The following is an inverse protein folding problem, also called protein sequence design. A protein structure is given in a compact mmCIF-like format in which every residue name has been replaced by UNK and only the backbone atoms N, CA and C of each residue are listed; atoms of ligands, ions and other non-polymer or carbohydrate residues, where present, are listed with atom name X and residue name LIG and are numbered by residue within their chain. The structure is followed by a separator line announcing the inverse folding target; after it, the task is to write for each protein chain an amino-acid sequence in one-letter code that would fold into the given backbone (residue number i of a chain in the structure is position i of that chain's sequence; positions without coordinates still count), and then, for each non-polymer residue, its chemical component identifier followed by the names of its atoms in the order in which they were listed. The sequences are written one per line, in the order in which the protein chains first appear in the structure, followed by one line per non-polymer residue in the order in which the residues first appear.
data_IF_647249063448
#
_entry.id   IF_647249063448
#
_cell.length_a   1.000
_cell.length_b   1.000
_cell.length_c   1.000
_cell.angle_alpha   90.00
_cell.angle_beta   90.00
_cell.angle_gamma   90.00
#
_symmetry.space_group_name_H-M   'P 1'
#
loop_
_entity.id
_entity.type
_entity.pdbx_description
1 polymer ?
#
# COMPACT_ATOMS: atom_id res chain seq x y z
N UNK A 1 -3.66 1.09 -16.63
CA UNK A 1 -3.08 -0.23 -16.48
C UNK A 1 -3.93 -0.17 -14.73
N UNK A 2 -5.27 -0.67 -14.93
CA UNK A 2 -6.21 -0.71 -13.84
C UNK A 2 -5.52 -1.82 -12.87
N UNK A 3 -5.90 -1.18 -11.34
CA UNK A 3 -5.61 -2.25 -10.23
C UNK A 3 -5.54 -3.17 -10.76
N UNK A 4 -4.15 -4.13 -11.08
CA UNK A 4 -3.91 -5.53 -10.75
C UNK A 4 -4.15 -6.10 -9.42
N UNK A 5 -5.39 -5.81 -8.63
CA UNK A 5 -5.27 -6.94 -7.45
C UNK A 5 -5.99 -8.13 -8.33
N UNK A 6 -5.61 -8.73 -8.15
CA UNK A 6 -5.57 -10.42 -8.93
C UNK A 6 -7.34 -10.85 -8.59
N UNK A 7 -7.74 -11.16 -9.88
CA UNK A 7 -8.73 -11.54 -9.80
C UNK A 7 -9.28 -12.86 -8.77
N UNK A 8 -7.97 -13.38 -8.01
CA UNK A 8 -9.03 -14.64 -6.75
C UNK A 8 -8.34 -13.88 -5.73
N UNK A 9 -8.01 -12.59 -5.43
CA UNK A 9 -8.35 -11.66 -4.58
C UNK A 9 -9.57 -10.76 -4.58
N UNK A 10 -10.31 -10.76 -5.79
CA UNK A 10 -11.09 -10.29 -6.33
C UNK A 10 -12.08 -11.05 -6.29
N UNK A 11 -12.16 -12.25 -6.82
CA UNK A 11 -13.31 -13.07 -6.92
C UNK A 11 -14.33 -13.77 -6.02
N UNK A 12 -14.12 -13.09 -4.79
CA UNK A 12 -14.92 -13.05 -3.33
C UNK A 12 -15.66 -11.77 -3.10
N UNK A 13 -15.67 -10.94 -3.94
CA UNK A 13 -15.99 -9.68 -3.77
C UNK A 13 -17.38 -9.61 -4.94
N UNK A 14 -18.20 -10.38 -4.51
CA UNK A 14 -19.71 -10.13 -6.06
C UNK A 14 -20.35 -9.26 -5.43
N UNK A 15 -19.90 -8.88 -4.29
CA UNK A 15 -20.97 -7.62 -3.65
C UNK A 15 -19.52 -6.03 -4.05
N UNK A 16 -18.79 -5.84 -4.44
CA UNK A 16 -18.13 -4.38 -4.78
C UNK A 16 -18.97 -3.31 -5.44
N UNK A 17 -19.95 -2.52 -4.43
CA UNK A 17 -20.45 -1.47 -3.88
C UNK A 17 -19.64 -0.51 -4.30
N UNK A 18 -20.01 0.39 -5.35
CA UNK A 18 -19.66 1.71 -5.78
C UNK A 18 -19.31 2.59 -4.49
N UNK A 19 -20.83 2.65 -3.81
CA UNK A 19 -21.06 3.37 -2.21
C UNK A 19 -20.31 2.25 -1.26
N UNK A 20 -19.46 1.57 -1.44
CA UNK A 20 -18.48 1.48 -0.66
C UNK A 20 -17.04 1.74 -0.44
N UNK A 21 -16.62 1.69 -1.95
CA UNK A 21 -15.34 2.97 -2.13
C UNK A 21 -15.88 4.25 -1.72
N UNK A 22 -17.30 4.60 -2.18
CA UNK A 22 -17.52 6.02 -1.26
C UNK A 22 -17.96 6.06 0.05
N UNK A 23 -18.37 5.29 0.33
CA UNK A 23 -18.51 4.86 1.96
C UNK A 23 -16.85 4.87 3.11
N UNK A 24 -16.08 4.16 2.09
CA UNK A 24 -14.44 4.48 2.27
C UNK A 24 -14.08 5.88 2.22
N UNK A 25 -14.36 6.62 1.26
CA UNK A 25 -13.79 7.85 0.78
C UNK A 25 -14.88 9.16 1.85
N UNK A 26 -15.85 8.45 2.17
CA UNK A 26 -16.90 9.59 3.32
C UNK A 26 -16.93 9.26 4.42
N UNK A 27 -16.39 8.15 5.32
CA UNK A 27 -16.30 7.64 6.59
C UNK A 27 -15.45 8.55 7.35
N UNK A 28 -14.65 9.42 6.36
CA UNK A 28 -13.46 9.91 6.80
C UNK A 28 -14.03 11.67 6.09
N UNK A 29 -15.15 12.26 5.67
CA UNK A 29 -15.51 13.11 5.21
C UNK A 29 -16.98 13.78 5.28
N UNK A 30 -17.61 14.43 6.60
CA UNK A 30 -18.77 14.98 7.14
C UNK A 30 -19.19 16.50 6.40
N UNK A 31 -17.50 16.73 5.82
CA UNK A 31 -18.46 18.53 4.85
C UNK A 31 -17.31 17.92 3.30
N UNK A 32 -17.65 17.33 2.77
CA UNK A 32 -16.85 17.58 1.27
C UNK A 32 -16.97 18.41 0.61
N UNK A 33 -16.23 18.98 0.04
CA UNK A 33 -16.28 19.61 -1.46
C UNK A 33 -15.18 19.08 -2.41
N UNK A 34 -15.98 18.68 -3.63
CA UNK A 34 -14.69 18.45 -4.89
C UNK A 34 -13.78 16.83 -4.43
N UNK A 35 -14.40 16.03 -5.22
CA UNK A 35 -13.65 14.91 -5.69
C UNK A 35 -12.52 15.16 -6.29
N UNK A 36 -11.29 15.40 -6.47
CA UNK A 36 -10.10 15.18 -7.61
C UNK A 36 -11.17 15.90 -8.40
N UNK A 37 -10.96 16.92 -9.04
CA UNK A 37 -12.23 16.70 -10.50
C UNK A 37 -10.78 16.13 -11.77
N UNK A 38 -12.06 15.28 -12.09
CA UNK A 38 -12.09 13.79 -12.48
C UNK A 38 -10.82 13.64 -14.07
N UNK A 39 -10.73 14.88 -14.49
CA UNK A 39 -9.35 15.30 -15.25
C UNK A 39 -8.00 14.66 -14.11
N UNK A 40 -8.30 15.25 -13.24
CA UNK A 40 -6.66 15.14 -12.12
C UNK A 40 -6.61 13.32 -12.13
N UNK A 41 -7.84 12.51 -12.00
CA UNK A 41 -7.39 11.20 -11.90
C UNK A 41 -7.40 10.66 -12.71
N UNK A 42 -7.71 11.10 -14.23
CA UNK A 42 -7.75 10.15 -15.60
C UNK A 42 -6.25 10.92 -15.78
N UNK A 43 -5.53 11.83 -15.57
CA UNK A 43 -4.22 12.23 -15.72
C UNK A 43 -3.41 11.38 -14.88
N UNK A 44 -3.60 10.98 -14.06
CA UNK A 44 -2.88 10.22 -12.67
C UNK A 44 -2.61 8.56 -13.50
N UNK A 45 -4.37 8.19 -14.33
CA UNK A 45 -4.49 6.93 -14.68
C UNK A 45 -3.33 6.74 -15.88
N UNK A 46 -3.81 7.96 -16.91
CA UNK A 46 -2.74 8.16 -18.07
C UNK A 46 -1.56 7.94 -18.13
N UNK A 47 -0.84 8.96 -17.02
CA UNK A 47 0.88 8.79 -16.61
C UNK A 47 0.79 7.41 -16.13
N UNK A 48 -0.17 7.00 -15.36
CA UNK A 48 0.35 5.67 -14.85
C UNK A 48 0.25 4.66 -16.15
N UNK A 49 -0.32 4.56 -17.40
CA UNK A 49 -0.34 3.95 -18.43
C UNK A 49 0.56 4.02 -19.04
N UNK A 50 1.32 5.24 -18.91
CA UNK A 50 2.37 5.69 -19.80
C UNK A 50 2.21 6.59 -20.80
N UNK A 51 0.82 7.11 -20.64
CA UNK A 51 1.21 7.99 -21.68
C UNK A 51 1.56 9.85 -21.34
N UNK A 52 2.48 10.29 -22.02
CA UNK A 52 2.87 11.60 -21.94
C UNK A 52 2.13 12.52 -21.63
N UNK A 53 2.36 13.35 -20.50
CA UNK A 53 1.42 14.55 -20.55
C UNK A 53 1.95 15.94 -21.85
N UNK A 54 1.01 16.40 -21.65
CA UNK A 54 1.68 17.60 -22.84
C UNK A 54 2.12 18.76 -22.07
N UNK A 55 3.49 19.46 -22.29
CA UNK A 55 3.78 20.20 -21.33
C UNK A 55 3.46 21.85 -21.23
N UNK A 56 2.17 22.07 -21.67
CA UNK A 56 1.67 23.32 -21.30
C UNK A 56 0.73 23.02 -19.80
N UNK A 57 0.18 21.64 -19.84
CA UNK A 57 -0.44 21.57 -18.54
C UNK A 57 0.55 21.03 -17.62
N UNK A 58 1.69 20.74 -17.51
CA UNK A 58 2.13 19.36 -16.66
C UNK A 58 2.54 20.68 -15.24
N UNK A 59 2.87 22.01 -15.19
CA UNK A 59 2.66 23.27 -14.27
C UNK A 59 1.53 23.03 -13.04
N UNK A 60 0.45 23.19 -14.23
CA UNK A 60 -1.13 23.41 -13.52
C UNK A 60 -1.57 22.10 -12.64
N UNK A 61 -1.01 21.16 -13.28
CA UNK A 61 -1.52 19.84 -12.75
C UNK A 61 -0.14 19.73 -11.73
N UNK A 62 0.65 19.41 -11.88
CA UNK A 62 1.60 19.56 -10.56
C UNK A 62 1.43 20.50 -9.33
N UNK A 63 0.81 21.60 -9.71
CA UNK A 63 -0.11 22.72 -8.31
C UNK A 63 -1.03 21.76 -7.82
N UNK A 64 -1.95 21.56 -8.83
CA UNK A 64 -3.29 21.03 -8.64
C UNK A 64 -3.20 20.05 -7.65
N UNK A 65 -2.30 19.05 -8.04
CA UNK A 65 -1.97 17.53 -7.08
C UNK A 65 -1.29 17.68 -5.84
N UNK A 66 -0.28 18.81 -5.29
CA UNK A 66 0.13 19.45 -4.22
C UNK A 66 -1.12 20.06 -3.53
N UNK A 67 -1.59 20.92 -3.98
CA UNK A 67 -2.57 21.37 -3.53
C UNK A 67 -3.85 20.53 -2.96
N UNK A 68 -3.96 19.68 -3.67
CA UNK A 68 -5.20 18.52 -3.25
C UNK A 68 -4.65 17.57 -2.06
N UNK A 69 -2.78 17.47 -2.03
CA UNK A 69 -2.38 16.27 -1.61
C UNK A 69 -2.37 16.79 0.01
N UNK A 70 -1.75 18.52 0.14
CA UNK A 70 -1.97 18.95 1.31
C UNK A 70 -2.94 19.63 2.18
N UNK A 71 -3.91 19.78 1.22
CA UNK A 71 -5.14 20.32 1.86
C UNK A 71 -5.69 19.65 3.19
N UNK A 72 -6.00 18.36 2.85
CA UNK A 72 -6.45 17.33 3.98
C UNK A 72 -6.32 15.94 3.92
N UNK A 73 -6.13 15.12 4.95
CA UNK A 73 -5.60 13.81 5.27
C UNK A 73 -6.33 13.32 4.10
N UNK A 74 -5.35 12.13 3.32
CA UNK A 74 -6.12 11.60 2.28
C UNK A 74 -5.79 9.61 2.67
N UNK A 75 -6.33 9.15 1.58
CA UNK A 75 -6.40 7.69 1.66
C UNK A 75 -4.81 7.97 1.43
N UNK A 76 -3.60 6.50 2.41
CA UNK A 76 -2.35 6.58 1.85
C UNK A 76 -2.29 6.19 0.32
N UNK A 77 -2.72 5.17 -0.44
CA UNK A 77 -3.15 4.93 -1.65
C UNK A 77 -2.87 5.95 -2.72
N UNK A 78 -3.56 6.29 -2.34
CA UNK A 78 -4.09 7.95 -3.37
C UNK A 78 -3.14 8.39 -3.13
N UNK A 79 -2.16 9.01 -2.00
CA UNK A 79 -1.30 9.67 -1.76
C UNK A 79 -0.15 9.07 -2.57
N UNK A 80 0.67 7.96 -2.39
CA UNK A 80 1.19 7.48 -3.28
C UNK A 80 1.18 7.54 -4.98
N UNK A 81 -0.13 7.35 -5.23
CA UNK A 81 -0.34 7.48 -6.70
C UNK A 81 0.01 9.09 -7.01
N UNK A 82 -0.67 9.69 -6.42
CA UNK A 82 -0.30 11.26 -6.19
C UNK A 82 1.26 11.32 -6.52
N UNK A 83 2.16 11.09 -5.22
CA UNK A 83 3.52 11.26 -5.28
C UNK A 83 4.25 10.70 -6.67
N UNK A 84 3.63 9.74 -6.68
CA UNK A 84 3.95 9.29 -8.18
C UNK A 84 3.97 9.56 -9.61
N UNK A 85 2.43 10.27 -9.76
CA UNK A 85 2.60 11.37 -10.65
C UNK A 85 3.06 12.66 -10.82
N UNK A 86 3.41 13.14 -9.10
CA UNK A 86 4.22 14.13 -9.09
C UNK A 86 5.38 13.72 -9.71
N UNK A 87 6.23 12.72 -9.53
CA UNK A 87 7.56 12.49 -9.94
C UNK A 87 7.33 12.31 -11.36
N UNK A 88 6.38 11.41 -11.74
CA UNK A 88 6.93 11.35 -13.28
C UNK A 88 6.59 12.56 -14.33
N UNK A 89 5.77 13.75 -13.65
CA UNK A 89 5.84 14.83 -14.14
C UNK A 89 7.04 16.26 -13.91
N UNK A 90 7.82 15.68 -13.45
CA UNK A 90 9.26 16.11 -12.97
C UNK A 90 9.47 17.10 -11.76
N UNK A 91 8.43 16.74 -11.21
CA UNK A 91 8.10 17.80 -9.75
C UNK A 91 9.12 17.63 -8.84
N UNK A 92 9.79 18.53 -8.09
CA UNK A 92 10.88 18.22 -7.10
C UNK A 92 10.31 18.91 -6.25
N UNK A 93 11.46 18.93 -4.44
CA UNK A 93 10.85 19.26 -3.15
C UNK A 93 10.02 18.70 -2.28
N UNK A 94 9.79 19.14 -1.63
CA UNK A 94 8.54 18.97 -0.46
C UNK A 94 7.37 18.82 -0.75
N UNK A 95 6.51 18.05 -0.14
CA UNK A 95 5.01 17.91 0.26
C UNK A 95 4.85 17.91 1.41
N UNK A 96 3.67 18.06 2.45
CA UNK A 96 3.59 18.15 3.50
C UNK A 96 1.81 17.62 3.90
N UNK A 97 2.29 15.85 4.10
CA UNK A 97 0.90 15.35 4.29
C UNK A 97 0.25 15.42 5.19
N UNK A 98 -0.88 15.85 5.74
CA UNK A 98 -1.57 16.03 6.08
C UNK A 98 -2.01 14.32 6.86
N UNK A 99 -2.14 13.69 8.41
CA UNK A 99 -2.29 12.53 8.89
C UNK A 99 -3.11 13.07 10.14
N UNK A 100 -3.60 11.86 10.47
CA UNK A 100 -4.51 11.32 11.91
C UNK A 100 -3.70 12.28 12.88
N UNK A 101 -4.84 13.30 14.14
CA UNK A 101 -3.96 13.31 14.86
C UNK A 101 -3.08 15.50 14.88
N UNK A 102 -3.36 15.74 13.89
CA UNK A 102 -3.04 16.91 13.55
C UNK A 102 -0.98 16.90 13.15
N UNK A 103 -0.86 15.20 13.23
CA UNK A 103 1.02 15.01 12.32
C UNK A 103 0.91 15.68 10.83
N UNK A 104 1.99 16.29 10.19
CA UNK A 104 2.48 16.05 9.07
C UNK A 104 3.37 15.33 8.82
N UNK A 105 3.54 14.35 7.77
CA UNK A 105 4.40 13.93 6.92
C UNK A 105 5.15 14.53 6.12
N UNK A 106 6.32 14.51 6.52
CA UNK A 106 7.13 15.44 4.95
C UNK A 106 7.43 14.87 4.32
N UNK A 107 7.47 15.11 2.83
CA UNK A 107 8.08 13.76 1.66
C UNK A 107 9.14 14.78 0.57
N UNK A 108 10.04 13.82 0.28
CA UNK A 108 10.82 14.83 -0.78
C UNK A 108 9.77 14.03 -2.42
N UNK A 109 9.61 14.68 -3.34
CA UNK A 109 8.75 14.28 -4.20
C UNK A 109 9.59 13.58 -5.28
N UNK A 110 11.23 13.68 -5.75
CA UNK A 110 11.74 13.37 -6.32
C UNK A 110 12.35 11.72 -5.73
N UNK A 111 12.33 11.75 -4.10
CA UNK A 111 12.06 9.83 -3.60
C UNK A 111 11.65 8.91 -3.75
N UNK A 112 10.17 9.62 -4.57
CA UNK A 112 9.08 8.54 -4.21
C UNK A 112 9.90 7.42 -4.81
N UNK A 113 9.52 6.42 -4.74
CA UNK A 113 9.96 4.86 -6.05
C UNK A 113 9.02 5.49 -6.82
N UNK A 114 9.25 5.03 -8.58
CA UNK A 114 8.48 4.43 -9.70
C UNK A 114 8.73 3.27 -10.15
N UNK A 115 9.30 2.53 -9.24
CA UNK A 115 9.83 0.64 -9.77
C UNK A 115 10.46 0.30 -8.19
N UNK A 116 10.09 -0.85 -8.36
CA UNK A 116 10.32 -1.97 -7.28
C UNK A 116 11.99 -1.81 -6.77
N UNK A 117 12.74 -1.25 -7.82
CA UNK A 117 14.10 -0.93 -7.37
C UNK A 117 14.84 -0.12 -6.55
N UNK A 118 13.88 1.06 -7.06
CA UNK A 118 14.00 2.11 -5.78
C UNK A 118 13.75 2.13 -4.32
N UNK A 119 12.85 1.07 -4.47
CA UNK A 119 12.53 0.85 -3.10
C UNK A 119 14.04 0.07 -2.13
N UNK A 120 14.21 0.45 -1.07
CA UNK A 120 14.64 -0.37 0.27
C UNK A 120 14.81 -1.94 -0.40
N UNK A 121 16.09 -2.89 -0.40
CA UNK A 121 16.08 -4.45 -0.81
C UNK A 121 15.01 -5.29 0.06
N UNK A 122 14.47 -4.87 1.54
CA UNK A 122 13.47 -5.63 1.79
C UNK A 122 12.11 -5.89 1.27
N UNK A 123 11.99 -4.42 0.10
CA UNK A 123 10.47 -4.87 -0.47
C UNK A 123 10.71 -5.33 -1.45
N UNK A 124 12.05 -6.15 -2.06
CA UNK A 124 12.15 -7.14 -3.10
C UNK A 124 12.51 -8.64 -2.54
N UNK A 125 12.94 -7.76 -1.52
CA UNK A 125 13.71 -9.66 -0.57
C UNK A 125 11.69 -10.01 -0.09
N UNK A 126 11.01 -9.72 0.27
CA UNK A 126 9.65 -9.82 1.16
C UNK A 126 9.08 -10.85 -0.19
N UNK A 127 8.21 -10.54 -1.39
CA UNK A 127 8.05 -11.36 -1.73
C UNK A 127 8.67 -12.57 -2.51
N UNK A 128 9.96 -12.60 -2.85
CA UNK A 128 10.64 -13.64 -3.20
C UNK A 128 10.61 -14.58 -2.06
N UNK A 129 11.17 -14.54 -0.85
CA UNK A 129 11.21 -15.34 0.47
C UNK A 129 9.58 -16.07 0.24
N UNK A 130 8.79 -15.43 -0.05
CA UNK A 130 7.26 -16.25 -0.26
C UNK A 130 7.36 -17.05 -1.47
N UNK A 131 7.60 -16.55 -2.10
CA UNK A 131 8.24 -17.09 -3.65
C UNK A 131 9.04 -18.72 -3.36
N UNK A 132 10.07 -18.15 -2.71
CA UNK A 132 10.76 -19.41 -2.68
C UNK A 132 10.01 -20.47 -1.51
N UNK A 133 9.37 -20.13 -0.76
CA UNK A 133 8.62 -20.64 0.24
C UNK A 133 7.66 -21.89 0.14
N UNK A 134 6.48 -20.89 -1.04
CA UNK A 134 5.47 -21.74 -2.07
C UNK A 134 5.53 -22.45 -2.83
N UNK A 135 6.92 -22.39 -3.73
CA UNK A 135 6.85 -22.54 -4.83
C UNK A 135 6.74 -24.21 -5.23
N UNK A 136 7.00 -24.82 -3.93
CA UNK A 136 6.26 -26.77 -3.99
C UNK A 136 5.21 -26.76 -4.45
N UNK A 137 4.43 -25.82 -3.29
CA UNK A 137 2.89 -26.20 -3.30
C UNK A 137 1.62 -25.62 -3.63
N UNK A 138 2.22 -24.30 -4.19
CA UNK A 138 0.64 -23.49 -4.69
C UNK A 138 1.72 -22.08 -5.14
N UNK A 139 1.69 -22.23 -6.71
CA UNK A 139 2.38 -20.92 -7.11
C UNK A 139 1.25 -19.90 -7.40
N UNK A 140 -0.14 -20.15 -7.19
CA UNK A 140 -1.20 -19.19 -7.17
C UNK A 140 -1.08 -17.95 -5.62
N UNK A 141 -0.18 -18.95 -4.64
CA UNK A 141 -0.37 -17.62 -3.34
C UNK A 141 0.75 -16.88 -3.44
N UNK A 142 1.94 -17.12 -4.17
CA UNK A 142 3.34 -16.32 -4.42
C UNK A 142 2.85 -15.60 -5.42
N UNK A 143 1.99 -15.40 -6.47
CA UNK A 143 1.94 -14.44 -7.57
C UNK A 143 0.40 -13.43 -6.24
N UNK A 144 -0.49 -13.97 -5.55
CA UNK A 144 -1.17 -13.22 -4.64
C UNK A 144 -0.42 -12.58 -3.52
N UNK A 145 0.98 -13.13 -3.24
CA UNK A 145 1.21 -12.52 -2.40
C UNK A 145 2.89 -11.20 -3.09
N UNK A 146 2.66 -11.30 -4.15
CA UNK A 146 3.82 -10.19 -4.69
C UNK A 146 2.86 -8.95 -4.79
N UNK A 147 1.57 -9.05 -5.44
CA UNK A 147 0.33 -8.41 -5.72
C UNK A 147 -0.10 -7.08 -4.15
N UNK A 148 -0.15 -8.55 -3.26
CA UNK A 148 -0.83 -7.62 -1.93
C UNK A 148 0.24 -7.10 -1.32
N UNK A 149 1.98 -7.69 -1.52
CA UNK A 149 2.97 -6.56 -1.26
C UNK A 149 3.13 -5.09 -1.95
N UNK A 150 2.98 -5.71 -2.99
CA UNK A 150 3.02 -4.10 -3.56
C UNK A 150 2.06 -3.28 -3.72
N UNK A 151 0.98 -3.11 -3.21
CA UNK A 151 -0.34 -2.98 -2.83
C UNK A 151 -0.20 -2.00 -1.08
N UNK A 152 0.59 -3.46 -0.61
CA UNK A 152 0.76 -2.90 1.17
C UNK A 152 1.88 -1.79 0.83
N UNK A 153 2.78 -1.75 0.70
CA UNK A 153 3.77 -1.22 0.34
C UNK A 153 3.34 0.32 -0.48
N UNK A 154 2.72 0.50 -1.26
CA UNK A 154 1.79 1.57 -1.84
C UNK A 154 1.08 2.61 -0.29
N UNK A 155 0.51 1.36 -0.11
CA UNK A 155 -0.40 2.21 1.26
C UNK A 155 0.76 2.70 2.58
N UNK A 156 1.57 2.10 2.79
CA UNK A 156 2.64 1.87 3.89
C UNK A 156 3.49 3.34 3.87
N UNK A 157 4.24 3.70 2.47
CA UNK A 157 4.85 4.62 1.34
C UNK A 157 5.09 6.09 2.67
N UNK A 158 3.56 6.35 2.00
CA UNK A 158 3.39 7.78 3.58
C UNK A 158 2.92 7.94 4.24
N UNK A 159 3.40 6.68 5.14
CA UNK A 159 2.80 6.90 6.66
C UNK A 159 3.83 6.16 7.47
N UNK A 160 3.51 5.88 8.75
CA UNK A 160 4.76 5.92 9.70
C UNK A 160 5.12 4.06 9.66
N UNK A 161 4.54 3.10 8.80
CA UNK A 161 4.86 2.07 8.79
C UNK A 161 5.91 2.23 7.77
N UNK A 162 6.09 2.62 6.82
CA UNK A 162 7.35 2.41 5.74
C UNK A 162 8.50 2.62 6.44
N UNK A 163 8.98 3.65 7.48
CA UNK A 163 10.29 3.79 7.69
C UNK A 163 10.24 2.54 8.84
N UNK A 164 9.71 1.94 9.29
CA UNK A 164 9.15 0.77 10.27
C UNK A 164 10.22 -0.61 9.35
N UNK A 165 9.22 -0.81 8.10
CA UNK A 165 9.70 -1.85 6.72
C UNK A 165 11.30 -1.63 6.78
N UNK A 166 11.92 -0.23 6.25
CA UNK A 166 13.60 0.11 5.97
C UNK A 166 14.00 -0.32 7.11
N UNK A 167 13.85 0.59 8.37
CA UNK A 167 14.40 -0.18 9.97
C UNK A 167 14.50 -1.83 10.27
N UNK A 168 13.71 -2.88 9.86
CA UNK A 168 13.40 -3.90 9.68
C UNK A 168 14.39 -4.37 9.18
N UNK A 169 14.35 -3.64 7.67
CA UNK A 169 15.38 -4.59 6.69
C UNK A 169 16.78 -4.58 6.91
N UNK A 170 17.21 -3.00 7.25
CA UNK A 170 18.78 -3.30 8.06
C UNK A 170 19.10 -4.35 9.00
N UNK A 171 17.63 -4.59 9.93
CA UNK A 171 18.05 -5.70 11.07
C UNK A 171 17.62 -7.36 10.48
N UNK A 172 17.59 -7.28 9.43
CA UNK A 172 17.83 -8.81 8.40
C UNK A 172 16.28 -9.33 8.95
N UNK A 173 15.05 -8.54 8.83
CA UNK A 173 13.46 -9.10 9.71
C UNK A 173 12.67 -9.49 8.41
N UNK A 174 13.78 -9.32 6.97
CA UNK A 174 12.50 -9.84 6.04
C UNK A 174 11.89 -10.88 6.14
N UNK A 175 12.28 -11.99 6.74
CA UNK A 175 12.14 -13.32 6.58
C UNK A 175 10.21 -13.09 7.90
N UNK A 176 10.44 -11.86 8.51
CA UNK A 176 9.20 -12.17 9.59
C UNK A 176 8.19 -11.18 8.41
N UNK A 177 8.67 -10.62 7.99
CA UNK A 177 7.56 -9.78 7.04
C UNK A 177 6.98 -11.07 6.08
N UNK A 178 7.84 -11.61 5.56
CA UNK A 178 7.34 -12.68 4.79
C UNK A 178 6.69 -13.63 5.36
N UNK A 179 6.98 -14.31 6.59
CA UNK A 179 6.04 -15.13 7.04
C UNK A 179 4.64 -14.39 7.39
N UNK A 180 4.47 -13.37 7.66
CA UNK A 180 3.16 -12.20 8.40
C UNK A 180 2.59 -11.96 6.43
N UNK A 181 3.33 -11.61 5.60
CA UNK A 181 2.63 -11.75 4.09
C UNK A 181 1.91 -13.07 3.73
N UNK A 182 2.49 -13.79 3.41
CA UNK A 182 2.09 -15.76 3.64
C UNK A 182 0.45 -15.94 4.45
N UNK A 183 0.76 -15.50 6.16
CA UNK A 183 -0.11 -15.79 6.53
C UNK A 183 -1.81 -14.62 6.28
N UNK A 184 -1.26 -13.18 5.85
CA UNK A 184 -2.65 -12.63 5.82
C UNK A 184 -3.06 -12.99 4.13
N UNK A 185 -2.20 -13.37 3.56
CA UNK A 185 -2.70 -13.94 2.25
C UNK A 185 -3.33 -15.38 2.16
N UNK A 186 -3.04 -16.11 2.66
CA UNK A 186 -3.54 -17.64 2.85
C UNK A 186 -4.73 -17.86 3.82
N UNK A 187 -4.84 -16.30 5.14
CA UNK A 187 -6.32 -16.56 5.46
C UNK A 187 -6.82 -15.65 4.54
N UNK A 188 -6.35 -14.69 3.54
CA UNK A 188 -7.45 -13.90 2.58
C UNK A 188 -8.26 -14.66 1.94
N UNK A 189 -7.75 -16.06 1.47
CA UNK A 189 -8.10 -17.00 0.60
C UNK A 189 -8.90 -18.32 1.43
N UNK A 190 -9.07 -18.16 2.51
CA UNK A 190 -9.34 -19.20 3.22
C UNK A 190 -8.64 -20.39 3.61
N UNK A 191 -7.38 -20.73 3.42
CA UNK A 191 -6.38 -21.09 3.54
C UNK A 191 -6.07 -21.47 4.97
N UNK A 192 -6.06 -22.56 5.96
CA UNK A 192 -5.75 -22.72 7.48
C UNK A 192 -3.94 -22.12 7.40
N UNK A 193 -3.50 -21.19 8.55
CA UNK A 193 -2.52 -21.17 8.77
C UNK A 193 -2.22 -21.01 10.06
N UNK A 194 -1.34 -21.92 10.44
CA UNK A 194 -0.35 -21.84 11.78
C UNK A 194 0.42 -20.87 11.57
N UNK A 195 0.51 -19.88 12.82
CA UNK A 195 2.05 -18.94 12.79
C UNK A 195 3.09 -19.41 13.79
N UNK A 196 2.96 -20.31 14.31
CA UNK A 196 4.36 -21.16 14.32
C UNK A 196 4.88 -21.67 13.58
N UNK A 197 4.26 -22.76 12.78
CA UNK A 197 5.09 -23.24 11.36
C UNK A 197 5.19 -22.50 10.15
N UNK A 198 5.09 -21.44 10.25
CA UNK A 198 5.16 -20.92 9.29
C UNK A 198 6.19 -19.98 9.72
N UNK A 199 6.53 -19.50 11.12
CA UNK A 199 7.64 -18.81 11.37
C UNK A 199 8.77 -19.44 11.09
N UNK A 200 8.45 -21.00 12.13
CA UNK A 200 9.79 -21.98 11.51
C UNK A 200 10.03 -22.31 10.10
N UNK A 201 9.12 -21.99 8.97
CA UNK A 201 9.40 -22.41 7.82
C UNK A 201 10.03 -21.46 6.92
N UNK A 202 10.10 -19.86 7.83
CA UNK A 202 10.98 -18.95 7.10
C UNK A 202 12.05 -18.52 8.37
N UNK A 203 12.38 -19.25 9.11
CA UNK A 203 13.75 -18.94 10.24
C UNK A 203 13.43 -18.00 10.97
N UNK A 204 12.10 -17.28 11.66
CA UNK A 204 11.38 -16.60 12.43
C UNK A 204 11.80 -16.33 13.26
N UNK A 205 12.80 -16.30 14.10
CA UNK A 205 12.73 -16.38 16.15
C UNK A 205 12.21 -15.42 17.00
N UNK A 206 11.93 -14.12 15.77
CA UNK A 206 11.82 -13.13 16.67
C UNK A 206 10.34 -12.47 16.47
N UNK A 207 9.54 -13.71 16.98
CA UNK A 207 7.87 -13.54 17.15
C UNK A 207 6.97 -12.16 17.42
N UNK A 208 7.79 -11.10 18.38
CA UNK A 208 6.68 -9.42 18.12
C UNK A 208 7.42 -8.99 16.82
N UNK A 209 8.47 -9.40 15.65
CA UNK A 209 8.63 -8.92 14.58
C UNK A 209 7.29 -9.13 13.72
N UNK A 210 7.12 -10.66 13.47
CA UNK A 210 6.58 -11.42 13.00
C UNK A 210 4.80 -10.86 13.23
N UNK A 211 4.56 -10.40 14.33
CA UNK A 211 3.16 -10.26 14.92
C UNK A 211 2.78 -8.54 14.49
N UNK A 212 4.20 -7.54 14.62
CA UNK A 212 3.70 -5.94 14.15
C UNK A 212 3.99 -6.50 12.69
N UNK A 213 4.81 -6.74 11.86
CA UNK A 213 4.43 -7.16 10.67
C UNK A 213 3.07 -7.12 9.84
N UNK A 214 2.62 -8.53 10.73
CA UNK A 214 0.80 -8.94 10.52
C UNK A 214 -0.06 -7.93 10.24
N UNK A 215 -0.31 -7.28 12.03
CA UNK A 215 -1.15 -6.41 12.02
C UNK A 215 -0.36 -5.46 11.23
N UNK A 216 0.32 -5.32 10.64
CA UNK A 216 0.44 -3.72 9.92
C UNK A 216 -0.06 -4.03 8.26
N UNK A 217 0.07 -5.52 7.60
CA UNK A 217 -0.30 -5.66 6.76
C UNK A 217 -2.02 -5.69 6.70
N UNK A 218 -2.54 -6.67 7.80
CA UNK A 218 -4.11 -6.70 8.23
C UNK A 218 -4.83 -5.55 8.34
N UNK A 219 -4.12 -4.52 8.90
CA UNK A 219 -4.88 -3.02 8.93
C UNK A 219 -4.66 -2.10 7.62
N UNK A 220 -3.87 -2.64 7.12
CA UNK A 220 -3.55 -1.57 5.63
C UNK A 220 -4.71 -2.19 4.86
N UNK A 221 -4.74 -3.76 4.76
CA UNK A 221 -5.92 -4.23 4.03
C UNK A 221 -7.28 -4.06 4.54
N UNK A 222 -7.79 -3.70 5.82
CA UNK A 222 -9.12 -3.23 6.06
C UNK A 222 -9.87 -4.84 6.67
N UNK A 223 -8.69 -5.87 6.62
CA UNK A 223 -8.89 -7.33 7.17
C UNK A 223 -9.41 -7.10 8.97
N UNK A 224 -10.06 -6.02 9.18
CA UNK A 224 -10.41 -5.70 10.43
C UNK A 224 -12.00 -4.96 10.02
N UNK A 225 -12.87 -5.74 9.67
CA UNK A 225 -14.61 -5.55 10.06
C UNK A 225 -14.43 -5.99 11.76
N UNK A 226 -14.68 -4.47 12.22
CA UNK A 226 -15.05 -4.43 13.47
C UNK A 226 -14.07 -5.31 14.53
N UNK A 227 -12.83 -4.12 15.27
CA UNK A 227 -12.44 -4.61 16.73
C UNK A 227 -14.23 -4.45 17.45
N UNK A 228 -14.35 -5.74 18.03
CA UNK A 228 -15.63 -5.58 18.81
C UNK A 228 -15.27 -4.66 19.92
N UNK A 229 -15.56 -3.68 20.29
CA UNK A 229 -15.43 -2.60 21.54
C UNK A 229 -16.15 -3.43 22.56
N UNK A 230 -15.46 -3.29 23.79
CA UNK A 230 -15.40 -4.48 25.21
C UNK A 230 -14.68 -5.38 24.62
N UNK A 231 -13.80 -6.44 25.48
CA UNK A 231 -12.90 -7.17 26.51
C UNK A 231 -11.92 -6.12 26.96
N UNK A 232 -12.56 -5.22 28.64
CA UNK A 232 -11.87 -4.95 29.19
C UNK A 232 -12.31 -6.32 30.43
#
# INVERSE_FOLDING_TARGET
MALIVHPSFVARFEDFDENEVRRWTSAFDPGAPAALPAAVLETINALQAGVPAGDACAGQLIRAIREWLERKPRHPFLQFQALTALKRLGAVGWVQLPSEGSRTVRLRIERTPLSADEHPAIVREVPELVRAASESDCSMLADLAADAWRDFVAIAYATAVYPNIVRDGKRGLAPAWSAALHAAVALSVGLPVSPDRLMDTYGVDVKPAFRRAFCAIRDAFGLLAKRPSSVL
#
